data_IF_103803302420
#
_entry.id   IF_103803302420
#
_cell.length_a   1.000
_cell.length_b   1.000
_cell.length_c   1.000
_cell.angle_alpha   90.00
_cell.angle_beta   90.00
_cell.angle_gamma   90.00
#
_symmetry.space_group_name_H-M   'P 1'
#
loop_
_entity.id
_entity.type
_entity.pdbx_description
1 polymer ?
#
# COMPACT_ATOMS: atom_id res chain seq x y z
N UNK A 1 0.29 41.49 -4.28
CA UNK A 1 0.81 41.28 -3.11
C UNK A 1 -0.23 39.93 -2.50
N UNK A 2 0.29 38.65 -1.91
CA UNK A 2 0.14 37.35 -1.96
C UNK A 2 -1.43 37.15 -0.77
N UNK A 3 -2.95 37.08 -1.22
CA UNK A 3 -3.37 35.88 0.07
C UNK A 3 -4.01 34.83 -0.92
N UNK A 4 -3.70 33.77 -0.92
CA UNK A 4 -3.84 32.75 -0.99
C UNK A 4 -4.55 32.00 -0.09
N UNK A 5 -6.42 32.18 0.57
CA UNK A 5 -7.00 31.57 1.60
C UNK A 5 -7.02 29.80 1.32
N UNK A 6 -6.92 29.25 2.48
CA UNK A 6 -7.13 27.77 2.81
C UNK A 6 -7.71 27.15 1.59
N UNK A 7 -7.91 26.22 1.16
CA UNK A 7 -8.91 25.27 0.86
C UNK A 7 -8.12 23.72 1.02
N UNK A 8 -8.44 23.59 2.30
CA UNK A 8 -8.56 22.00 2.46
C UNK A 8 -8.87 21.01 1.37
N UNK A 9 -8.55 20.16 0.41
CA UNK A 9 -9.31 19.33 -0.38
C UNK A 9 -9.57 17.86 0.75
N UNK A 10 -10.40 18.34 1.48
CA UNK A 10 -10.91 16.91 2.49
C UNK A 10 -10.75 15.57 1.33
N UNK A 11 -9.59 15.00 0.66
CA UNK A 11 -9.35 13.59 0.33
C UNK A 11 -10.96 12.72 0.45
N UNK A 12 -11.97 12.71 -0.41
CA UNK A 12 -12.83 11.52 -0.37
C UNK A 12 -12.30 10.42 -0.57
N UNK A 13 -12.40 9.78 1.02
CA UNK A 13 -12.41 8.40 1.58
C UNK A 13 -14.39 8.15 0.64
N UNK A 14 -13.87 7.46 -0.22
CA UNK A 14 -15.07 6.01 -0.42
C UNK A 14 -15.17 5.47 0.24
N UNK A 15 -16.44 5.34 1.43
CA UNK A 15 -16.69 4.22 2.21
C UNK A 15 -17.23 3.18 1.23
N UNK A 16 -16.45 2.11 0.96
CA UNK A 16 -17.43 0.76 1.41
C UNK A 16 -17.07 0.46 2.20
N UNK A 17 -18.33 -0.16 2.86
CA UNK A 17 -18.43 -0.81 4.12
C UNK A 17 -18.91 -2.18 3.94
N UNK A 18 -18.27 -3.26 4.34
CA UNK A 18 -18.52 -4.58 4.08
C UNK A 18 -18.41 -5.08 5.45
N UNK A 19 -19.67 -4.93 6.11
CA UNK A 19 -19.34 -5.13 7.65
C UNK A 19 -19.02 -6.72 7.65
N UNK A 20 -18.20 -7.59 8.25
CA UNK A 20 -17.60 -8.59 9.05
C UNK A 20 -16.70 -8.62 9.56
N UNK A 21 -16.99 -8.52 10.95
CA UNK A 21 -16.21 -8.48 12.40
C UNK A 21 -14.61 -9.18 11.51
N UNK A 22 -13.34 -8.31 11.46
CA UNK A 22 -12.50 -8.44 11.19
C UNK A 22 -12.08 -9.92 12.27
N UNK A 23 -12.18 -11.36 11.99
CA UNK A 23 -11.36 -12.15 12.87
C UNK A 23 -9.98 -11.80 12.76
N UNK A 24 -9.41 -11.66 13.67
CA UNK A 24 -8.19 -10.85 13.62
C UNK A 24 -7.08 -11.56 12.77
N UNK A 25 -6.92 -10.92 11.51
CA UNK A 25 -6.52 -11.31 10.30
C UNK A 25 -4.86 -11.88 11.02
N UNK A 26 -4.30 -13.07 10.13
CA UNK A 26 -3.35 -13.81 10.92
C UNK A 26 -1.90 -12.51 10.41
N UNK A 27 -0.99 -12.81 11.60
CA UNK A 27 0.21 -11.56 11.57
C UNK A 27 0.56 -11.71 10.13
N UNK A 28 1.14 -10.72 9.70
CA UNK A 28 2.24 -11.19 8.12
C UNK A 28 3.72 -11.77 9.21
N UNK A 29 4.07 -13.07 8.75
CA UNK A 29 4.72 -13.59 8.91
C UNK A 29 6.24 -12.87 8.40
N UNK A 30 7.61 -13.17 8.72
CA UNK A 30 8.20 -12.51 8.48
C UNK A 30 8.76 -12.80 6.63
N UNK A 31 8.56 -14.66 6.49
CA UNK A 31 9.02 -14.75 5.13
C UNK A 31 7.58 -13.29 4.10
N UNK A 32 6.28 -13.79 4.60
CA UNK A 32 5.36 -12.93 3.84
C UNK A 32 5.59 -11.40 3.89
N UNK A 33 6.59 -11.03 4.70
CA UNK A 33 6.89 -10.02 4.78
C UNK A 33 7.81 -9.19 4.09
N UNK A 34 9.01 -10.34 3.52
CA UNK A 34 9.94 -10.63 2.65
C UNK A 34 9.69 -10.49 1.53
N UNK A 35 8.89 -11.64 0.90
CA UNK A 35 8.42 -11.40 -0.11
C UNK A 35 7.72 -10.24 -1.10
N UNK A 36 6.33 -9.82 0.17
CA UNK A 36 6.28 -8.11 -0.03
C UNK A 36 7.12 -7.20 -0.75
N UNK A 37 7.93 -7.28 0.03
CA UNK A 37 9.13 -6.16 -0.20
C UNK A 37 10.06 -6.43 -1.93
N UNK A 38 10.09 -7.63 -2.05
CA UNK A 38 10.73 -8.43 -3.19
C UNK A 38 9.63 -8.07 -3.99
N UNK A 39 8.50 -7.77 -4.27
CA UNK A 39 7.48 -7.82 -5.17
C UNK A 39 7.22 -6.36 -5.32
N UNK A 40 7.79 -5.68 -4.16
CA UNK A 40 7.59 -3.93 -4.38
C UNK A 40 9.02 -3.50 -4.89
N UNK A 41 9.85 -4.29 -4.49
CA UNK A 41 11.00 -3.69 -5.11
C UNK A 41 11.00 -3.72 -6.73
N UNK A 42 10.33 -4.95 -7.19
CA UNK A 42 10.21 -4.99 -8.71
C UNK A 42 9.66 -3.92 -9.44
N UNK A 43 8.67 -3.33 -8.75
CA UNK A 43 7.82 -2.28 -9.68
C UNK A 43 8.02 -1.21 -8.52
N UNK A 44 9.50 -0.73 -7.78
CA UNK A 44 9.77 0.00 -6.92
C UNK A 44 9.98 1.80 -7.75
N UNK A 45 10.05 1.45 -9.59
CA UNK A 45 10.22 2.87 -10.51
C UNK A 45 8.73 3.74 -10.26
N UNK A 46 7.59 2.62 -10.45
CA UNK A 46 6.76 3.03 -10.31
C UNK A 46 5.77 3.09 -9.67
N UNK A 47 6.07 2.65 -8.55
CA UNK A 47 5.44 2.85 -7.03
C UNK A 47 5.96 4.26 -6.21
N UNK A 48 7.28 4.41 -6.37
CA UNK A 48 7.68 5.11 -5.60
C UNK A 48 8.28 6.74 -6.49
N UNK A 49 7.66 6.49 -7.80
CA UNK A 49 7.29 8.00 -8.51
C UNK A 49 6.70 8.80 -8.14
N UNK A 50 7.27 10.50 -7.90
CA UNK A 50 6.98 11.18 -7.43
C UNK A 50 6.04 11.85 -8.38
N UNK A 51 5.40 11.53 -9.35
CA UNK A 51 4.68 11.93 -10.50
C UNK A 51 3.20 11.76 -9.89
N UNK A 52 2.29 12.94 -10.09
CA UNK A 52 1.34 13.26 -9.61
C UNK A 52 -0.26 13.19 -10.50
N UNK A 53 0.28 12.56 -12.22
CA UNK A 53 -0.81 13.16 -13.14
C UNK A 53 -1.57 11.80 -12.50
N UNK A 54 -2.95 12.20 -13.33
CA UNK A 54 -3.99 11.38 -13.23
C UNK A 54 -3.68 9.56 -13.65
N UNK A 55 -2.90 9.84 -14.93
CA UNK A 55 -2.53 8.11 -15.46
C UNK A 55 -1.58 7.68 -14.28
N UNK A 56 -0.84 8.57 -13.75
CA UNK A 56 -0.32 8.15 -12.81
C UNK A 56 -0.24 6.98 -11.82
N UNK A 57 -1.88 7.81 -11.37
CA UNK A 57 -2.37 6.86 -10.05
C UNK A 57 -3.14 5.82 -10.49
N UNK A 58 -3.64 5.30 -11.62
CA UNK A 58 -4.20 4.47 -12.18
C UNK A 58 -3.03 3.10 -12.42
N UNK A 59 -2.29 3.65 -12.68
CA UNK A 59 -0.64 2.58 -12.81
C UNK A 59 -0.22 2.17 -12.18
N UNK A 60 -0.42 3.07 -10.87
CA UNK A 60 0.18 2.79 -9.48
C UNK A 60 -1.19 2.05 -8.81
N UNK A 61 -2.57 2.30 -8.99
CA UNK A 61 -3.27 0.95 -8.66
C UNK A 61 -3.43 -0.25 -9.51
N UNK A 62 -3.25 -0.19 -10.84
CA UNK A 62 -2.91 -1.52 -11.34
C UNK A 62 -1.75 -2.20 -11.11
N UNK A 63 -0.44 -1.57 -10.24
CA UNK A 63 0.97 -2.33 -10.46
C UNK A 63 0.56 -2.90 -8.70
N UNK A 64 -0.17 -2.04 -7.80
CA UNK A 64 -0.79 -2.80 -6.46
C UNK A 64 -1.63 -4.28 -6.40
N UNK A 65 -2.51 -3.81 -7.54
CA UNK A 65 -3.19 -5.12 -7.85
C UNK A 65 -2.46 -6.42 -8.63
N UNK A 66 -1.42 -5.98 -9.57
CA UNK A 66 -0.48 -7.07 -10.01
C UNK A 66 0.31 -7.76 -8.59
N UNK A 67 0.75 -7.14 -7.48
CA UNK A 67 1.55 -7.38 -6.74
C UNK A 67 0.50 -8.15 -5.30
N UNK A 68 -1.11 -8.00 -5.25
CA UNK A 68 -1.78 -8.48 -4.90
C UNK A 68 -2.15 -10.09 -5.31
N UNK A 69 -2.21 -9.69 -6.67
CA UNK A 69 -2.02 -11.41 -7.40
C UNK A 69 -1.52 -12.29 -7.23
N UNK A 70 0.37 -11.71 -7.62
CA UNK A 70 1.33 -12.55 -7.34
C UNK A 70 1.31 -12.85 -5.68
N UNK A 71 1.14 -11.90 -4.79
CA UNK A 71 1.30 -12.13 -3.43
C UNK A 71 0.13 -13.50 -3.11
N UNK A 72 -1.11 -13.20 -3.22
CA UNK A 72 -2.28 -14.73 -3.20
C UNK A 72 -2.27 -15.64 -4.01
N UNK A 73 -0.94 -15.84 -5.20
CA UNK A 73 -0.61 -17.18 -5.84
C UNK A 73 0.44 -17.92 -4.94
N UNK A 74 1.47 -17.02 -4.31
CA UNK A 74 2.36 -17.27 -3.50
C UNK A 74 1.99 -17.81 -2.11
N UNK A 75 0.98 -17.27 -1.57
CA UNK A 75 0.33 -17.23 -0.49
C UNK A 75 -1.02 -18.08 -0.25
N UNK A 76 -1.04 -19.25 -0.17
CA UNK A 76 -2.15 -19.99 0.00
C UNK A 76 -3.34 -20.06 -0.13
N UNK A 77 -4.26 -20.59 0.27
CA UNK A 77 -5.72 -20.02 0.64
C UNK A 77 -5.84 -19.36 1.66
N UNK A 78 -5.20 -19.82 3.02
CA UNK A 78 -5.54 -19.15 4.53
C UNK A 78 -4.53 -17.71 4.55
N UNK A 79 -3.71 -17.40 3.34
CA UNK A 79 -3.16 -16.04 3.42
C UNK A 79 -3.20 -14.91 2.59
N UNK A 80 -4.70 -15.03 1.79
CA UNK A 80 -4.99 -13.92 0.94
C UNK A 80 -5.01 -12.56 1.47
N UNK A 81 -4.26 -11.71 1.09
CA UNK A 81 -4.31 -10.28 1.80
C UNK A 81 -5.06 -9.25 0.52
N UNK A 82 -5.79 -8.55 0.83
CA UNK A 82 -5.93 -7.28 -0.25
C UNK A 82 -5.39 -6.26 -0.40
N UNK A 83 -5.21 -5.82 -1.71
CA UNK A 83 -4.59 -4.06 -1.53
C UNK A 83 -3.76 -3.90 -0.89
N UNK A 84 -5.37 -3.10 -0.17
CA UNK A 84 -5.14 -2.48 1.22
C UNK A 84 -4.21 -2.54 2.24
N UNK A 85 -4.76 -4.11 2.47
CA UNK A 85 -3.99 -4.69 3.87
C UNK A 85 -1.94 -4.56 3.38
N UNK A 86 -1.30 -4.96 2.12
CA UNK A 86 -0.26 -4.84 1.54
C UNK A 86 0.32 -3.27 1.86
N UNK A 87 -0.62 -2.50 1.15
CA UNK A 87 -0.07 -1.19 1.18
C UNK A 87 0.37 -0.28 2.16
N UNK A 88 -0.75 -0.70 3.41
CA UNK A 88 -0.73 -0.13 5.03
C UNK A 88 0.28 -0.65 5.81
N UNK A 89 0.92 -2.22 4.99
CA UNK A 89 2.31 -3.05 5.87
C UNK A 89 3.13 -2.07 5.41
N UNK A 90 2.92 -2.16 3.95
CA UNK A 90 4.42 -1.24 3.27
C UNK A 90 4.62 0.18 3.55
N UNK A 91 3.70 0.66 4.07
CA UNK A 91 3.67 1.93 4.19
C UNK A 91 4.20 2.24 5.98
N UNK A 92 3.53 1.06 6.97
CA UNK A 92 4.33 0.60 8.15
C UNK A 92 5.90 0.30 8.08
N UNK A 93 6.31 -0.17 7.12
CA UNK A 93 7.44 -1.01 7.42
C UNK A 93 8.42 -0.06 6.69
N UNK A 94 8.19 0.85 5.45
CA UNK A 94 8.73 2.36 5.64
C UNK A 94 8.97 3.26 6.73
N UNK A 95 8.33 3.18 7.96
CA UNK A 95 7.89 4.39 8.54
C UNK A 95 8.91 3.51 9.96
N UNK A 96 9.02 2.48 10.10
CA UNK A 96 10.16 1.75 11.06
C UNK A 96 11.25 1.98 10.07
N UNK A 97 11.72 1.48 8.92
CA UNK A 97 12.93 1.76 8.39
C UNK A 97 13.53 3.44 8.49
N UNK A 98 12.88 4.29 8.83
CA UNK A 98 12.80 5.44 8.63
C UNK A 98 13.00 5.73 10.35
N UNK A 99 12.78 5.81 11.28
CA UNK A 99 12.88 5.85 12.87
C UNK A 99 14.25 4.81 13.12
N UNK A 100 14.77 3.85 12.85
CA UNK A 100 15.78 3.22 13.04
C UNK A 100 17.26 3.88 12.41
N UNK A 101 17.18 5.33 11.77
CA UNK A 101 18.02 5.76 10.78
C UNK A 101 18.47 7.07 11.86
N UNK A 102 18.87 7.31 13.53
CA UNK A 102 19.20 8.38 13.58
C UNK A 102 19.72 9.34 12.89
N UNK A 103 19.70 10.52 12.87
CA UNK A 103 19.97 11.55 12.32
C UNK A 103 21.58 11.93 12.16
#
# INVERSE_FOLDING_TARGET
>A
MCFCKKRGIKRLRFQLTMNTQPKRGSKFSKNEEYLLISLIAKYKSIIESKATNAVTWMEKHIKWIQIEKEFNSNCGLNGRRSVKMLKEKYINLKKKTKENFPK
#
